data_IF_528775307199
#
_entry.id   IF_528775307199
#
_cell.length_a   1.000
_cell.length_b   1.000
_cell.length_c   1.000
_cell.angle_alpha   90.00
_cell.angle_beta   90.00
_cell.angle_gamma   90.00
#
_symmetry.space_group_name_H-M   'P 1'
#
loop_
_entity.id
_entity.type
_entity.pdbx_description
1 polymer ?
2 polymer ?
3 polymer ?
4 non-polymer ?
5 water ?
#
loop_
_entity_poly.entity_id
_entity_poly.type
_entity_poly.pdbx_seq_one_letter_code
_entity_poly.pdbx_strand_id
2 'polydeoxyribonucleotide' '(DG)(DT)(DG)(DT)(DG)(DA)(DA)(DC)(DA)(DC)(DC)(DA)(DC)(DA)(DC)(DA)(DA)(DC)(DA)(DC)(DC)(DC)(DA)(DC)(DA)(DC)(DA)(DC)(DC)(DA)(DG)' ?
3 'polydeoxyribonucleotide' '(DA)(DC)(DC)(DT)(DG)(DG)(DT)(DG)(DT)(DG)(DT)(DG)(DG)(DG)(DT)(DG)(DT)(DT)(DG)(DT)(DG)(DT)(DG)(DG)(DT)(DG)(DT)(DT)(DC)(DA)(DC)' ?
#
# COMPACT_ATOMS: atom_id res chain seq x y z
N UNK A 28 3.92 23.31 26.70
CA UNK A 28 3.26 24.44 27.31
C UNK A 28 1.77 24.20 27.60
N UNK A 29 1.44 24.13 28.92
CA UNK A 29 0.10 23.92 29.45
C UNK A 29 -0.51 22.54 29.17
N UNK A 30 0.20 21.46 29.59
CA UNK A 30 -0.26 20.08 29.45
C UNK A 30 -1.65 19.90 30.09
N UNK A 31 -2.52 19.06 29.51
CA UNK A 31 -3.84 18.80 30.07
C UNK A 31 -4.13 17.32 30.13
N UNK A 32 -4.88 16.88 31.16
CA UNK A 32 -5.28 15.49 31.41
C UNK A 32 -6.36 15.05 30.45
N UNK A 33 -6.35 13.77 30.04
CA UNK A 33 -7.44 13.29 29.20
C UNK A 33 -8.56 12.83 30.12
N UNK A 34 -9.71 13.49 30.04
CA UNK A 34 -10.87 13.09 30.84
C UNK A 34 -11.58 11.81 30.34
N UNK A 35 -12.45 11.24 31.20
CA UNK A 35 -13.22 10.03 30.88
C UNK A 35 -14.03 10.28 29.63
N UNK A 36 -14.73 11.44 29.57
CA UNK A 36 -15.59 11.86 28.43
C UNK A 36 -14.78 11.99 27.11
N UNK A 37 -13.62 12.76 27.14
CA UNK A 37 -12.68 12.94 26.01
C UNK A 37 -12.18 11.56 25.44
N UNK A 38 -11.74 10.64 26.34
CA UNK A 38 -11.34 9.30 25.92
C UNK A 38 -12.53 8.59 25.25
N UNK A 39 -13.70 8.62 25.91
CA UNK A 39 -14.84 7.96 25.29
C UNK A 39 -15.14 8.56 23.91
N UNK A 40 -14.98 9.91 23.78
CA UNK A 40 -15.21 10.58 22.51
C UNK A 40 -14.25 10.07 21.44
N UNK A 41 -12.93 10.01 21.76
CA UNK A 41 -11.89 9.51 20.85
C UNK A 41 -12.22 8.11 20.37
N UNK A 42 -12.52 7.19 21.30
CA UNK A 42 -12.87 5.82 20.92
C UNK A 42 -14.05 5.79 19.97
N UNK A 43 -15.11 6.55 20.30
CA UNK A 43 -16.28 6.64 19.44
C UNK A 43 -15.97 7.10 18.00
N UNK A 44 -15.18 8.19 17.82
CA UNK A 44 -14.76 8.67 16.50
C UNK A 44 -14.03 7.55 15.71
N UNK A 45 -13.05 6.88 16.37
CA UNK A 45 -12.30 5.77 15.77
C UNK A 45 -13.26 4.63 15.34
N UNK A 46 -14.19 4.26 16.22
CA UNK A 46 -15.17 3.25 15.89
C UNK A 46 -15.98 3.64 14.67
N UNK A 47 -16.24 4.98 14.46
CA UNK A 47 -17.01 5.53 13.36
C UNK A 47 -16.22 5.83 12.08
N UNK A 48 -14.89 5.92 12.15
CA UNK A 48 -14.03 6.10 10.96
C UNK A 48 -12.91 5.05 11.01
N UNK A 49 -13.21 3.72 11.11
CA UNK A 49 -12.13 2.74 11.31
C UNK A 49 -11.08 2.61 10.23
N UNK A 50 -11.40 2.95 9.00
CA UNK A 50 -10.42 2.91 7.92
C UNK A 50 -9.30 3.90 8.22
N UNK A 51 -9.58 4.91 9.06
CA UNK A 51 -8.64 5.98 9.39
C UNK A 51 -7.96 5.87 10.75
N UNK A 52 -8.12 4.75 11.45
CA UNK A 52 -7.51 4.49 12.77
C UNK A 52 -6.00 4.75 12.89
N UNK A 53 -5.19 4.56 11.81
CA UNK A 53 -3.73 4.76 11.88
C UNK A 53 -3.20 6.04 11.22
N UNK A 54 -4.13 6.91 10.77
CA UNK A 54 -3.80 8.20 10.18
C UNK A 54 -3.28 9.16 11.28
N UNK A 55 -3.16 10.43 10.93
CA UNK A 55 -2.77 11.50 11.82
C UNK A 55 -3.88 12.57 11.81
N UNK A 56 -4.45 12.83 10.62
CA UNK A 56 -5.48 13.83 10.36
C UNK A 56 -6.74 13.60 11.18
N UNK A 57 -7.19 12.35 11.29
CA UNK A 57 -8.40 12.03 12.06
C UNK A 57 -8.34 12.62 13.47
N UNK A 58 -7.21 12.42 14.14
CA UNK A 58 -6.94 12.87 15.51
C UNK A 58 -6.81 14.41 15.50
N UNK A 59 -6.31 14.98 14.39
CA UNK A 59 -6.26 16.43 14.23
C UNK A 59 -7.72 16.94 14.16
N UNK A 60 -8.53 16.29 13.30
CA UNK A 60 -9.95 16.58 13.20
C UNK A 60 -10.67 16.50 14.60
N UNK A 61 -10.34 15.50 15.47
CA UNK A 61 -10.97 15.39 16.80
C UNK A 61 -10.62 16.60 17.70
N UNK A 62 -9.43 17.21 17.48
CA UNK A 62 -8.98 18.36 18.24
C UNK A 62 -9.89 19.57 18.07
N UNK A 63 -10.81 19.54 17.09
CA UNK A 63 -11.78 20.61 16.90
C UNK A 63 -12.76 20.65 18.05
N UNK A 64 -13.22 19.45 18.51
CA UNK A 64 -14.19 19.20 19.59
C UNK A 64 -13.52 19.09 20.97
N UNK A 65 -12.19 18.85 20.97
CA UNK A 65 -11.36 18.66 22.16
C UNK A 65 -10.30 19.82 22.15
N UNK A 66 -10.66 21.01 22.65
CA UNK A 66 -9.73 22.15 22.53
C UNK A 66 -8.42 22.01 23.32
N UNK A 67 -8.49 21.44 24.53
CA UNK A 67 -7.35 21.26 25.41
C UNK A 67 -6.16 20.43 24.86
N UNK A 68 -6.39 19.57 23.87
CA UNK A 68 -5.35 18.66 23.38
C UNK A 68 -4.99 18.94 21.95
N UNK A 69 -3.85 18.36 21.47
CA UNK A 69 -3.38 18.54 20.08
C UNK A 69 -3.59 17.24 19.30
N UNK A 70 -3.38 17.27 17.98
CA UNK A 70 -3.54 16.09 17.10
C UNK A 70 -2.61 14.98 17.54
N UNK A 71 -1.33 15.37 17.74
CA UNK A 71 -0.26 14.51 18.26
C UNK A 71 -0.68 13.89 19.59
N UNK A 72 -1.15 14.73 20.54
CA UNK A 72 -1.55 14.27 21.85
C UNK A 72 -2.73 13.31 21.90
N UNK A 73 -3.71 13.50 21.00
CA UNK A 73 -4.91 12.68 20.93
C UNK A 73 -4.54 11.35 20.33
N UNK A 74 -3.78 11.39 19.20
CA UNK A 74 -3.34 10.16 18.51
C UNK A 74 -2.57 9.22 19.43
N UNK A 75 -1.61 9.81 20.22
CA UNK A 75 -0.80 9.06 21.18
C UNK A 75 -1.67 8.43 22.26
N UNK A 76 -2.59 9.23 22.86
CA UNK A 76 -3.51 8.76 23.88
C UNK A 76 -4.23 7.54 23.39
N UNK A 77 -4.78 7.62 22.13
CA UNK A 77 -5.51 6.49 21.57
C UNK A 77 -4.62 5.29 21.40
N UNK A 78 -3.61 5.40 20.53
CA UNK A 78 -2.65 4.38 20.21
C UNK A 78 -2.17 3.62 21.47
N UNK A 79 -1.63 4.34 22.45
CA UNK A 79 -1.09 3.77 23.66
C UNK A 79 -2.09 3.52 24.76
N UNK A 80 -2.77 4.56 25.23
CA UNK A 80 -3.67 4.38 26.38
C UNK A 80 -5.00 3.79 26.13
N UNK A 81 -5.56 3.89 24.90
CA UNK A 81 -6.92 3.45 24.63
C UNK A 81 -7.21 2.28 23.69
N UNK A 82 -6.33 1.96 22.72
CA UNK A 82 -6.58 0.91 21.71
C UNK A 82 -6.88 -0.47 22.28
N UNK A 83 -6.20 -0.81 23.40
CA UNK A 83 -6.38 -2.07 24.11
C UNK A 83 -7.82 -2.24 24.61
N UNK A 84 -8.62 -1.15 24.53
CA UNK A 84 -10.02 -1.07 24.97
C UNK A 84 -11.01 -1.00 23.82
N UNK A 85 -10.55 -0.66 22.58
CA UNK A 85 -11.41 -0.51 21.39
C UNK A 85 -12.57 -1.49 21.39
N UNK A 86 -12.22 -2.79 21.47
CA UNK A 86 -13.11 -3.96 21.49
C UNK A 86 -13.77 -4.24 20.14
N UNK A 87 -14.56 -3.28 19.68
CA UNK A 87 -15.21 -3.36 18.39
C UNK A 87 -14.97 -2.04 17.63
N UNK A 88 -15.44 -2.01 16.40
CA UNK A 88 -15.52 -0.84 15.54
C UNK A 88 -16.92 -0.94 14.91
N UNK A 89 -17.29 0.06 14.10
CA UNK A 89 -18.57 -0.01 13.43
C UNK A 89 -18.32 -0.43 12.01
N UNK A 90 -19.23 -1.27 11.45
CA UNK A 90 -19.02 -1.73 10.10
C UNK A 90 -19.31 -0.68 9.04
N UNK A 91 -18.43 -0.62 8.02
CA UNK A 91 -18.52 0.33 6.90
C UNK A 91 -18.62 -0.38 5.51
N UNK A 92 -19.37 0.23 4.55
CA UNK A 92 -19.55 -0.34 3.21
C UNK A 92 -18.44 -0.03 2.20
N UNK A 93 -18.57 -0.56 0.98
CA UNK A 93 -17.63 -0.42 -0.14
C UNK A 93 -17.29 1.03 -0.43
N UNK A 94 -18.34 1.90 -0.40
CA UNK A 94 -18.29 3.35 -0.59
C UNK A 94 -17.72 4.14 0.61
N UNK A 95 -17.17 3.45 1.61
CA UNK A 95 -16.58 4.05 2.81
C UNK A 95 -17.52 4.79 3.74
N UNK A 96 -18.82 4.42 3.74
CA UNK A 96 -19.83 5.02 4.60
C UNK A 96 -20.24 4.00 5.63
N UNK A 97 -20.53 4.44 6.87
CA UNK A 97 -20.99 3.58 7.96
C UNK A 97 -22.28 2.95 7.53
N UNK A 98 -22.42 1.67 7.83
CA UNK A 98 -23.58 0.85 7.52
C UNK A 98 -24.54 0.88 8.69
N UNK A 99 -25.85 1.01 8.39
CA UNK A 99 -26.90 0.97 9.40
C UNK A 99 -27.88 -0.16 9.12
N UNK A 100 -28.50 -0.69 10.20
CA UNK A 100 -29.49 -1.76 10.17
C UNK A 100 -30.84 -1.20 9.67
N UNK A 101 -31.86 -2.10 9.64
CA UNK A 101 -33.25 -1.80 9.30
C UNK A 101 -33.77 -0.54 10.03
N UNK A 102 -33.66 -0.52 11.40
CA UNK A 102 -34.13 0.59 12.24
C UNK A 102 -33.09 1.63 12.73
N UNK A 103 -32.23 2.06 11.80
CA UNK A 103 -31.21 3.09 11.98
C UNK A 103 -29.94 2.74 12.74
N UNK A 104 -29.98 1.69 13.55
CA UNK A 104 -28.88 1.24 14.40
C UNK A 104 -27.60 0.83 13.68
N UNK A 105 -26.45 1.19 14.26
CA UNK A 105 -25.14 0.87 13.70
C UNK A 105 -24.72 -0.56 14.05
N UNK A 106 -23.96 -1.21 13.14
CA UNK A 106 -23.46 -2.58 13.27
C UNK A 106 -22.05 -2.69 13.90
N UNK A 107 -21.96 -3.32 15.10
CA UNK A 107 -20.70 -3.56 15.81
C UNK A 107 -20.04 -4.78 15.18
N UNK A 108 -18.72 -4.69 14.94
CA UNK A 108 -17.87 -5.73 14.31
C UNK A 108 -16.50 -5.79 15.00
N UNK A 109 -15.93 -6.98 15.10
CA UNK A 109 -14.60 -7.15 15.69
C UNK A 109 -13.62 -7.29 14.51
N UNK A 110 -13.98 -6.69 13.37
CA UNK A 110 -13.20 -6.78 12.15
C UNK A 110 -12.73 -5.39 11.76
N UNK A 111 -11.41 -5.21 11.64
CA UNK A 111 -10.88 -3.93 11.23
C UNK A 111 -10.83 -3.80 9.71
N UNK A 112 -11.40 -2.72 9.12
CA UNK A 112 -11.34 -2.60 7.65
C UNK A 112 -9.91 -2.41 7.17
N UNK A 113 -9.59 -2.63 5.88
CA UNK A 113 -8.20 -2.38 5.44
C UNK A 113 -7.80 -0.92 5.68
N UNK A 114 -6.51 -0.69 5.95
CA UNK A 114 -5.95 0.65 6.12
C UNK A 114 -5.98 1.41 4.75
N UNK A 115 -5.54 2.68 4.73
CA UNK A 115 -5.50 3.48 3.49
C UNK A 115 -4.31 3.08 2.63
N UNK A 116 -3.11 2.94 3.23
CA UNK A 116 -1.92 2.59 2.47
C UNK A 116 -1.45 1.15 2.76
N UNK A 117 -1.68 0.27 1.77
CA UNK A 117 -1.32 -1.14 1.83
C UNK A 117 0.17 -1.30 1.51
N UNK A 118 0.85 -2.26 2.18
CA UNK A 118 2.27 -2.56 1.99
C UNK A 118 2.44 -3.62 0.91
N UNK A 119 3.65 -3.66 0.31
CA UNK A 119 3.95 -4.63 -0.74
C UNK A 119 4.50 -5.98 -0.20
N UNK A 120 3.78 -7.08 -0.44
CA UNK A 120 4.23 -8.42 -0.07
C UNK A 120 5.25 -8.83 -1.14
N UNK A 121 6.29 -9.63 -0.77
CA UNK A 121 7.35 -10.06 -1.71
C UNK A 121 6.72 -10.70 -2.97
N UNK A 122 5.66 -11.53 -2.74
CA UNK A 122 4.83 -12.16 -3.76
C UNK A 122 4.32 -11.13 -4.78
N UNK A 123 4.03 -9.89 -4.32
CA UNK A 123 3.56 -8.79 -5.17
C UNK A 123 4.71 -8.24 -6.02
N UNK A 124 5.92 -8.06 -5.44
CA UNK A 124 7.07 -7.56 -6.18
C UNK A 124 7.50 -8.55 -7.24
N UNK A 125 7.33 -9.86 -6.96
CA UNK A 125 7.65 -10.92 -7.92
C UNK A 125 6.63 -10.89 -9.04
N UNK A 126 5.32 -10.93 -8.68
CA UNK A 126 4.21 -10.85 -9.63
C UNK A 126 4.35 -9.60 -10.55
N UNK A 127 4.85 -8.48 -10.02
CA UNK A 127 5.08 -7.29 -10.83
C UNK A 127 6.26 -7.47 -11.78
N UNK A 128 7.44 -7.83 -11.25
CA UNK A 128 8.66 -8.05 -12.02
C UNK A 128 8.45 -9.03 -13.17
N UNK A 129 7.69 -10.12 -12.92
CA UNK A 129 7.41 -11.11 -13.97
C UNK A 129 6.60 -10.50 -15.09
N UNK A 130 5.44 -9.88 -14.77
CA UNK A 130 4.55 -9.22 -15.72
C UNK A 130 5.28 -8.17 -16.54
N UNK A 131 6.18 -7.39 -15.92
CA UNK A 131 7.00 -6.40 -16.62
C UNK A 131 7.91 -7.14 -17.60
N UNK A 132 8.68 -8.15 -17.12
CA UNK A 132 9.56 -8.95 -17.98
C UNK A 132 8.77 -9.56 -19.13
N UNK A 133 7.57 -10.14 -18.85
CA UNK A 133 6.68 -10.71 -19.88
C UNK A 133 6.38 -9.61 -20.93
N UNK A 134 5.85 -8.45 -20.51
CA UNK A 134 5.54 -7.36 -21.42
C UNK A 134 6.75 -6.97 -22.28
N UNK A 135 7.89 -6.78 -21.60
CA UNK A 135 9.14 -6.42 -22.23
C UNK A 135 9.53 -7.47 -23.28
N UNK A 136 9.58 -8.76 -22.89
CA UNK A 136 9.91 -9.87 -23.79
C UNK A 136 8.97 -9.84 -25.00
N UNK A 137 7.68 -9.53 -24.79
CA UNK A 137 6.80 -9.46 -25.94
C UNK A 137 7.01 -8.18 -26.77
N UNK A 138 7.27 -7.06 -26.12
CA UNK A 138 7.58 -5.80 -26.80
C UNK A 138 8.84 -5.97 -27.69
N UNK A 139 9.92 -6.54 -27.12
CA UNK A 139 11.19 -6.76 -27.80
C UNK A 139 11.11 -7.77 -28.93
N UNK A 140 11.09 -9.08 -28.59
CA UNK A 140 11.08 -10.18 -29.56
C UNK A 140 9.76 -10.41 -30.32
N UNK A 141 8.72 -9.59 -30.07
CA UNK A 141 7.39 -9.75 -30.68
C UNK A 141 6.85 -11.21 -30.63
N UNK A 142 7.26 -11.97 -29.57
CA UNK A 142 6.92 -13.37 -29.31
C UNK A 142 6.16 -13.49 -27.98
N UNK A 143 5.31 -14.51 -27.83
CA UNK A 143 4.52 -14.76 -26.64
C UNK A 143 5.36 -15.57 -25.64
N UNK A 144 5.91 -15.00 -24.54
CA UNK A 144 6.65 -15.87 -23.57
C UNK A 144 5.59 -16.84 -23.08
N UNK A 145 5.81 -18.16 -23.10
CA UNK A 145 4.76 -19.18 -22.87
C UNK A 145 3.91 -19.17 -24.11
N UNK A 146 4.01 -20.25 -24.90
CA UNK A 146 3.46 -20.56 -26.24
C UNK A 146 4.56 -20.35 -27.27
N UNK A 147 5.07 -19.12 -27.30
CA UNK A 147 6.15 -18.60 -28.17
C UNK A 147 6.49 -19.26 -29.49
N UNK A 148 5.77 -19.03 -30.59
CA UNK A 148 4.59 -18.23 -30.88
C UNK A 148 4.86 -16.77 -31.03
N UNK A 149 4.69 -16.32 -32.27
CA UNK A 149 4.90 -14.98 -32.78
C UNK A 149 3.62 -14.17 -32.67
N UNK A 150 3.78 -12.86 -32.36
CA UNK A 150 2.71 -11.88 -32.16
C UNK A 150 2.40 -11.11 -33.44
N UNK A 151 3.32 -11.14 -34.42
CA UNK A 151 3.14 -10.47 -35.71
C UNK A 151 2.18 -11.34 -36.55
N UNK A 152 2.65 -12.56 -36.94
CA UNK A 152 1.95 -13.57 -37.75
C UNK A 152 0.85 -14.26 -36.93
N UNK A 172 13.70 -13.20 -39.78
CA UNK A 172 12.60 -13.15 -38.82
C UNK A 172 12.61 -14.35 -37.82
N UNK A 173 12.64 -15.67 -38.26
CA UNK A 173 12.61 -16.77 -37.28
C UNK A 173 13.85 -16.96 -36.39
N UNK A 174 13.92 -16.13 -35.34
CA UNK A 174 14.94 -16.07 -34.29
C UNK A 174 16.33 -16.65 -34.57
N UNK A 175 16.85 -17.52 -33.67
CA UNK A 175 16.21 -17.98 -32.44
C UNK A 175 16.42 -17.02 -31.25
N UNK A 176 15.31 -16.68 -30.59
CA UNK A 176 15.17 -15.75 -29.46
C UNK A 176 15.28 -16.48 -28.09
N UNK A 177 15.60 -15.78 -26.97
CA UNK A 177 15.81 -16.51 -25.71
C UNK A 177 14.53 -17.06 -25.08
N UNK A 178 14.62 -18.31 -24.66
CA UNK A 178 13.53 -19.06 -24.08
C UNK A 178 13.36 -18.67 -22.60
N UNK A 179 12.62 -17.54 -22.33
CA UNK A 179 12.24 -16.97 -21.02
C UNK A 179 12.05 -18.15 -20.01
N UNK A 180 12.74 -18.19 -18.83
CA UNK A 180 13.57 -17.19 -18.14
C UNK A 180 15.03 -17.00 -18.60
N UNK A 181 15.37 -17.42 -19.83
CA UNK A 181 16.72 -17.27 -20.37
C UNK A 181 17.02 -15.78 -20.62
N UNK A 182 15.96 -15.00 -20.89
CA UNK A 182 16.01 -13.57 -21.15
C UNK A 182 16.43 -12.81 -19.90
N UNK A 183 17.19 -11.71 -20.10
CA UNK A 183 17.58 -10.78 -19.05
C UNK A 183 17.14 -9.40 -19.48
N UNK A 184 16.30 -8.75 -18.65
CA UNK A 184 15.75 -7.40 -18.87
C UNK A 184 16.86 -6.43 -19.26
N UNK A 185 17.98 -6.51 -18.48
CA UNK A 185 19.26 -5.85 -18.57
C UNK A 185 19.19 -4.46 -19.15
N UNK A 186 19.12 -3.46 -18.27
CA UNK A 186 19.08 -2.04 -18.64
C UNK A 186 17.79 -1.58 -19.36
N UNK A 187 16.86 -2.49 -19.74
CA UNK A 187 15.63 -2.00 -20.37
C UNK A 187 14.71 -1.42 -19.29
N UNK A 188 14.11 -0.26 -19.56
CA UNK A 188 13.20 0.35 -18.60
C UNK A 188 11.85 0.78 -19.23
N UNK A 189 11.67 0.43 -20.50
CA UNK A 189 10.46 0.77 -21.22
C UNK A 189 10.50 0.51 -22.71
N UNK A 190 9.48 0.98 -23.45
CA UNK A 190 8.28 1.69 -22.97
C UNK A 190 7.23 0.80 -22.31
N UNK A 191 6.46 1.41 -21.37
CA UNK A 191 5.38 0.76 -20.64
C UNK A 191 4.12 1.58 -20.83
N UNK A 192 3.06 0.93 -21.35
CA UNK A 192 1.75 1.54 -21.59
C UNK A 192 0.96 1.67 -20.30
N UNK A 193 0.15 2.77 -20.16
CA UNK A 193 -0.72 2.97 -18.99
C UNK A 193 -1.69 1.79 -18.87
N UNK A 194 -1.94 1.10 -20.01
CA UNK A 194 -2.79 -0.09 -20.10
C UNK A 194 -2.14 -1.25 -19.38
N UNK A 195 -0.80 -1.30 -19.35
CA UNK A 195 -0.12 -2.38 -18.62
C UNK A 195 -0.48 -2.29 -17.17
N UNK A 196 -0.36 -1.10 -16.58
CA UNK A 196 -0.64 -0.84 -15.17
C UNK A 196 -2.09 -0.96 -14.83
N UNK A 197 -2.98 -0.51 -15.73
CA UNK A 197 -4.44 -0.53 -15.55
C UNK A 197 -4.98 -1.97 -15.46
N UNK A 198 -4.55 -2.84 -16.38
CA UNK A 198 -4.99 -4.22 -16.39
C UNK A 198 -4.36 -5.01 -15.23
N UNK A 199 -3.15 -4.60 -14.79
CA UNK A 199 -2.42 -5.24 -13.70
C UNK A 199 -3.12 -4.96 -12.40
N UNK A 200 -3.46 -3.68 -12.16
CA UNK A 200 -4.20 -3.24 -10.98
C UNK A 200 -5.58 -3.88 -10.99
N UNK A 201 -6.18 -4.06 -12.19
CA UNK A 201 -7.45 -4.79 -12.34
C UNK A 201 -7.26 -6.20 -11.83
N UNK A 202 -6.16 -6.86 -12.21
CA UNK A 202 -5.82 -8.23 -11.82
C UNK A 202 -5.39 -8.36 -10.35
N UNK A 203 -4.53 -7.45 -9.86
CA UNK A 203 -4.07 -7.49 -8.46
C UNK A 203 -4.50 -6.20 -7.82
N UNK A 204 -5.80 -6.16 -7.48
CA UNK A 204 -6.47 -4.99 -6.93
C UNK A 204 -6.05 -4.51 -5.56
N UNK A 205 -5.22 -5.29 -4.82
CA UNK A 205 -4.72 -4.87 -3.51
C UNK A 205 -4.07 -3.48 -3.55
N UNK A 206 -3.48 -3.08 -4.72
CA UNK A 206 -2.83 -1.80 -4.97
C UNK A 206 -3.40 -1.16 -6.23
N UNK A 207 -3.31 0.18 -6.33
CA UNK A 207 -3.82 0.95 -7.44
C UNK A 207 -2.85 0.95 -8.64
N UNK A 208 -3.30 1.49 -9.76
CA UNK A 208 -2.53 1.69 -10.97
C UNK A 208 -1.35 2.63 -10.59
N UNK A 209 -1.62 3.78 -9.94
CA UNK A 209 -0.54 4.71 -9.55
C UNK A 209 0.39 4.08 -8.57
N UNK A 210 -0.16 3.18 -7.73
CA UNK A 210 0.56 2.48 -6.69
C UNK A 210 1.55 1.53 -7.30
N UNK A 211 1.07 0.70 -8.27
CA UNK A 211 1.88 -0.29 -8.98
C UNK A 211 2.96 0.41 -9.81
N UNK A 212 2.63 1.51 -10.55
CA UNK A 212 3.62 2.24 -11.35
C UNK A 212 4.82 2.74 -10.56
N UNK A 213 4.56 3.44 -9.44
CA UNK A 213 5.62 3.96 -8.57
C UNK A 213 6.45 2.85 -7.91
N UNK A 214 5.83 1.68 -7.68
CA UNK A 214 6.52 0.51 -7.14
C UNK A 214 7.49 0.03 -8.18
N UNK A 215 7.08 0.10 -9.45
CA UNK A 215 7.93 -0.30 -10.54
C UNK A 215 9.10 0.69 -10.73
N UNK A 216 8.80 2.00 -10.75
CA UNK A 216 9.76 3.07 -10.98
C UNK A 216 10.82 3.18 -9.90
N UNK A 217 10.37 3.42 -8.66
CA UNK A 217 11.20 3.68 -7.49
C UNK A 217 11.74 2.45 -6.82
N UNK A 218 11.08 1.28 -7.00
CA UNK A 218 11.57 0.06 -6.36
C UNK A 218 12.19 -0.98 -7.26
N UNK A 219 11.47 -1.44 -8.30
CA UNK A 219 11.97 -2.46 -9.24
C UNK A 219 13.11 -1.96 -10.09
N UNK A 220 12.96 -0.77 -10.71
CA UNK A 220 14.03 -0.20 -11.54
C UNK A 220 15.28 0.12 -10.73
N UNK A 221 15.12 0.44 -9.45
CA UNK A 221 16.23 0.73 -8.53
C UNK A 221 17.00 -0.54 -8.12
N UNK A 222 16.27 -1.64 -7.85
CA UNK A 222 16.85 -2.91 -7.44
C UNK A 222 17.38 -3.71 -8.62
N UNK A 223 16.71 -3.59 -9.77
CA UNK A 223 17.03 -4.33 -10.98
C UNK A 223 16.06 -5.47 -11.17
N UNK A 224 15.34 -5.46 -12.31
CA UNK A 224 14.32 -6.48 -12.61
C UNK A 224 14.86 -7.90 -12.46
N UNK A 225 16.00 -8.19 -13.13
CA UNK A 225 16.63 -9.51 -13.09
C UNK A 225 17.12 -9.88 -11.70
N UNK A 226 17.79 -8.92 -11.03
CA UNK A 226 18.31 -9.02 -9.66
C UNK A 226 17.23 -9.51 -8.68
N UNK A 227 15.99 -8.91 -8.75
CA UNK A 227 14.88 -9.34 -7.90
C UNK A 227 14.34 -10.74 -8.21
N UNK A 228 14.13 -11.06 -9.51
CA UNK A 228 13.60 -12.36 -9.97
C UNK A 228 14.54 -13.50 -9.54
N UNK A 229 15.86 -13.27 -9.70
CA UNK A 229 16.90 -14.23 -9.29
C UNK A 229 16.88 -14.41 -7.78
N UNK A 230 16.84 -13.28 -7.03
CA UNK A 230 16.79 -13.30 -5.57
C UNK A 230 15.54 -14.04 -5.11
N UNK A 231 14.37 -13.66 -5.65
CA UNK A 231 13.11 -14.26 -5.26
C UNK A 231 13.14 -15.78 -5.43
N UNK A 232 13.59 -16.24 -6.61
CA UNK A 232 13.62 -17.66 -6.96
C UNK A 232 14.66 -18.41 -6.14
N UNK A 233 15.82 -17.76 -5.89
CA UNK A 233 16.92 -18.31 -5.09
C UNK A 233 16.36 -18.77 -3.73
N UNK A 234 15.68 -17.85 -3.02
CA UNK A 234 15.07 -18.07 -1.73
C UNK A 234 14.03 -19.15 -1.77
N UNK A 235 13.08 -19.01 -2.71
CA UNK A 235 11.95 -19.93 -2.90
C UNK A 235 12.38 -21.41 -3.04
N UNK A 236 13.53 -21.63 -3.75
CA UNK A 236 14.16 -22.94 -3.97
C UNK A 236 14.68 -23.51 -2.64
N UNK A 237 15.34 -22.62 -1.83
CA UNK A 237 15.94 -22.90 -0.51
C UNK A 237 14.94 -23.02 0.67
N UNK A 238 13.67 -23.35 0.37
CA UNK A 238 12.56 -23.54 1.33
C UNK A 238 12.25 -22.39 2.30
N UNK A 239 12.83 -21.19 2.05
CA UNK A 239 12.62 -19.98 2.84
C UNK A 239 11.88 -18.89 2.06
N UNK A 240 10.86 -18.27 2.71
CA UNK A 240 9.99 -17.23 2.17
C UNK A 240 10.76 -15.93 1.91
N UNK A 241 10.73 -15.37 0.67
CA UNK A 241 11.52 -14.15 0.39
C UNK A 241 10.90 -12.87 0.93
N UNK A 242 11.71 -11.79 0.93
CA UNK A 242 11.35 -10.48 1.46
C UNK A 242 11.13 -9.41 0.38
N UNK A 243 10.18 -8.47 0.58
CA UNK A 243 9.98 -7.40 -0.42
C UNK A 243 11.15 -6.44 -0.50
N UNK A 244 11.22 -5.67 -1.60
CA UNK A 244 12.27 -4.67 -1.80
C UNK A 244 12.05 -3.57 -0.78
N UNK A 245 13.13 -3.12 -0.13
CA UNK A 245 13.08 -2.07 0.90
C UNK A 245 14.19 -1.03 0.83
N UNK A 246 13.97 0.13 1.44
CA UNK A 246 14.93 1.24 1.52
C UNK A 246 15.43 1.84 0.20
N UNK A 247 14.70 1.72 -0.88
CA UNK A 247 15.19 2.28 -2.14
C UNK A 247 14.71 3.70 -2.43
N UNK A 248 13.95 4.32 -1.50
CA UNK A 248 13.46 5.68 -1.72
C UNK A 248 14.64 6.67 -1.66
N UNK A 249 14.92 7.38 -2.80
CA UNK A 249 15.99 8.37 -2.92
C UNK A 249 15.43 9.75 -3.35
N UNK A 250 14.85 10.50 -2.39
CA UNK A 250 14.20 11.81 -2.58
C UNK A 250 14.38 12.82 -1.39
N UNK A 251 14.10 14.15 -1.57
CA UNK A 251 14.25 15.09 -0.45
C UNK A 251 13.03 15.10 0.48
N UNK A 253 13.78 18.57 1.41
CA UNK A 253 13.29 19.80 0.79
C UNK A 253 13.57 21.08 1.64
N UNK A 254 13.53 22.31 1.04
CA UNK A 254 13.80 23.54 1.82
C UNK A 254 12.97 23.71 3.11
N UNK A 255 11.73 24.20 2.96
CA UNK A 255 10.79 24.36 4.05
C UNK A 255 10.23 22.98 4.32
N UNK A 256 9.01 22.71 3.81
CA UNK A 256 8.31 21.42 3.90
C UNK A 256 8.49 20.81 5.30
N UNK A 257 7.58 21.16 6.23
CA UNK A 257 7.71 20.63 7.59
C UNK A 257 7.57 19.10 7.64
N UNK A 258 8.24 18.46 8.63
CA UNK A 258 8.20 17.02 8.84
C UNK A 258 6.72 16.59 8.91
N UNK A 259 6.28 15.62 8.07
CA UNK A 259 4.87 15.20 8.13
C UNK A 259 4.60 14.37 9.39
N UNK A 260 3.33 14.36 9.80
CA UNK A 260 2.88 13.60 10.96
C UNK A 260 3.13 14.27 12.28
N UNK A 261 3.10 15.63 12.29
CA UNK A 261 3.28 16.46 13.48
C UNK A 261 2.17 17.51 13.53
N UNK A 262 1.00 17.10 14.02
CA UNK A 262 -0.19 17.93 14.18
C UNK A 262 -0.18 18.48 15.61
N UNK A 263 0.61 19.56 15.81
CA UNK A 263 0.85 20.24 17.09
C UNK A 263 0.04 21.53 17.31
N UNK A 264 0.15 22.13 18.52
CA UNK A 264 -0.56 23.39 18.88
C UNK A 264 -0.15 24.57 17.98
N UNK A 265 1.18 24.75 17.78
CA UNK A 265 1.80 25.78 16.93
C UNK A 265 1.69 25.44 15.42
#
# INVERSE_FOLDING_TARGET
KHHHHHHPMSDYDIPTTENLYFQGAMAHNKASFTDEEDEFILDVVRKNPTRRTTHTLYDEISHYVPNHTGNSIRHRFRVYLSKRLEYVYEVDKFGKLVRDDDGNLIKTKVLPPSIKRKFSADEDYTLAIAVKKQFYRDLFQIDPDTGRSLITDEDTPTAIARRNMTMDPNHVPGSEPNFAAYRTQSRRGPIAREFFKHFAEEHAAHTENAWRDRFRKFLLAYGIDDYISYYEAEKAQNREPEPMKNLTNRPKRPGVPTPGNYNSAAKRARNY
#
